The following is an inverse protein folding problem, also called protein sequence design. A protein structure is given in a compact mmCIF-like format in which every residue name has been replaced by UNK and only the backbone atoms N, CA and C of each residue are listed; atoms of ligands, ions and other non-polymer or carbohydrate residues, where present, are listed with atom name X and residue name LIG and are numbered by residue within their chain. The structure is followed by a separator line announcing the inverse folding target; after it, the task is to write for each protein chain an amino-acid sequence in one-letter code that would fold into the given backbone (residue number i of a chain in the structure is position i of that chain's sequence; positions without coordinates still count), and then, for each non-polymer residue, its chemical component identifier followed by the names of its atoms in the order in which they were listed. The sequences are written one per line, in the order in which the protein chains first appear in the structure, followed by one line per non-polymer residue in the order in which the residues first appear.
data_IF_777946338492
#
_entry.id   IF_777946338492
#
_cell.length_a   1.000
_cell.length_b   1.000
_cell.length_c   1.000
_cell.angle_alpha   90.00
_cell.angle_beta   90.00
_cell.angle_gamma   90.00
#
_symmetry.space_group_name_H-M   'P 1'
#
loop_
_entity.id
_entity.type
_entity.pdbx_description
1 polymer ?
#
# COMPACT_ATOMS: atom_id res chain seq x y z
N UNK A 1 32.90 6.12 -20.75
CA UNK A 1 31.36 5.30 -20.56
C UNK A 1 31.27 4.44 -19.85
N UNK A 2 30.71 4.05 -18.80
CA UNK A 2 30.70 3.18 -18.24
C UNK A 2 29.01 2.46 -18.16
N UNK A 3 28.93 1.87 -19.82
CA UNK A 3 27.92 1.09 -19.57
C UNK A 3 27.29 -0.12 -18.88
N UNK A 4 28.35 -0.41 -18.04
CA UNK A 4 27.71 -1.23 -16.83
C UNK A 4 26.57 -0.84 -16.12
N UNK A 5 27.09 -0.20 -15.78
CA UNK A 5 26.41 1.28 -14.64
C UNK A 5 25.55 1.68 -15.19
N UNK A 6 24.63 1.76 -16.15
CA UNK A 6 23.81 2.20 -16.95
C UNK A 6 22.82 1.01 -16.81
N UNK A 7 23.56 -0.63 -16.96
CA UNK A 7 22.70 -2.05 -17.41
C UNK A 7 22.31 -2.40 -15.76
N UNK A 8 23.23 -2.13 -14.95
CA UNK A 8 23.22 -2.52 -13.18
C UNK A 8 21.56 -1.40 -13.13
N UNK A 9 21.42 -0.34 -13.22
CA UNK A 9 20.34 0.29 -13.04
C UNK A 9 19.20 -0.02 -13.55
N UNK A 10 19.28 -0.19 -14.67
CA UNK A 10 18.33 -1.23 -15.08
C UNK A 10 17.60 -2.29 -14.93
N UNK A 11 18.28 -2.98 -13.92
CA UNK A 11 17.31 -4.30 -13.65
C UNK A 11 16.57 -4.15 -12.41
N UNK A 12 16.36 -3.29 -11.93
CA UNK A 12 15.22 -2.82 -10.97
C UNK A 12 14.45 -2.13 -11.41
N UNK A 13 12.78 -2.58 -11.94
CA UNK A 13 11.93 -1.66 -12.63
C UNK A 13 10.65 -1.41 -10.95
N UNK A 14 10.36 -0.23 -10.82
CA UNK A 14 9.82 0.53 -9.90
C UNK A 14 8.50 -0.16 -9.87
N UNK A 15 7.42 -1.09 -9.35
CA UNK A 15 6.21 -1.04 -9.64
C UNK A 15 5.28 -0.07 -8.67
N UNK A 16 4.64 0.82 -9.82
CA UNK A 16 3.58 2.01 -8.68
C UNK A 16 2.16 0.84 -8.62
N UNK A 17 1.52 1.06 -7.93
CA UNK A 17 0.46 0.43 -6.93
C UNK A 17 -0.43 1.57 -6.54
N UNK A 18 -1.62 1.26 -7.33
CA UNK A 18 -2.69 2.67 -6.83
C UNK A 18 -4.20 1.76 -6.64
N UNK A 19 -4.36 1.70 -5.51
CA UNK A 19 -5.79 0.52 -5.09
C UNK A 19 -6.74 1.75 -4.62
N UNK A 20 -8.56 1.08 -4.09
CA UNK A 20 -9.04 1.79 -3.91
C UNK A 20 -10.17 1.18 -2.53
N UNK A 21 -10.43 1.68 -1.78
CA UNK A 21 -11.24 1.38 -0.76
C UNK A 21 -11.90 1.94 -0.08
N UNK A 22 -13.21 1.78 0.26
CA UNK A 22 -14.28 2.61 1.39
C UNK A 22 -13.36 2.61 2.70
N UNK A 23 -14.08 4.00 3.26
CA UNK A 23 -14.48 4.05 4.57
C UNK A 23 -15.40 4.04 5.25
N UNK A 24 -15.72 3.30 6.23
CA UNK A 24 -17.74 3.67 6.35
C UNK A 24 -17.66 4.95 7.33
N UNK A 25 -18.26 5.63 6.78
CA UNK A 25 -18.77 6.95 6.87
C UNK A 25 -18.64 7.08 8.46
N UNK A 26 -19.33 6.13 9.03
CA UNK A 26 -19.47 6.32 10.96
C UNK A 26 -17.99 6.32 11.63
N UNK A 27 -16.89 5.19 10.65
CA UNK A 27 -15.83 5.36 11.30
C UNK A 27 -14.48 6.19 10.67
N UNK A 28 -14.90 7.38 9.74
CA UNK A 28 -14.34 7.83 9.06
C UNK A 28 -13.24 8.83 9.90
N UNK A 29 -13.44 9.58 11.01
CA UNK A 29 -13.08 10.34 11.84
C UNK A 29 -11.60 9.30 12.58
N UNK A 30 -12.58 8.07 13.25
CA UNK A 30 -11.27 7.23 14.16
C UNK A 30 -10.34 6.90 13.06
N UNK A 31 -10.46 6.53 11.79
CA UNK A 31 -9.69 6.10 11.02
C UNK A 31 -8.54 7.23 10.44
N UNK A 32 -8.72 8.54 10.07
CA UNK A 32 -8.18 9.35 10.09
C UNK A 32 -6.93 9.73 11.30
N UNK A 33 -8.24 9.45 12.41
CA UNK A 33 -7.17 9.57 13.47
C UNK A 33 -5.89 8.73 14.07
N UNK A 34 -6.33 7.36 13.57
CA UNK A 34 -5.45 6.48 13.78
C UNK A 34 -3.91 6.70 12.83
N UNK A 35 -4.21 7.02 11.32
CA UNK A 35 -3.24 7.56 10.63
C UNK A 35 -2.26 8.43 11.57
N UNK A 36 -2.84 9.56 12.12
CA UNK A 36 -1.62 10.47 13.03
C UNK A 36 -0.50 9.90 13.43
N UNK A 37 -0.60 8.89 14.24
CA UNK A 37 0.51 7.65 14.69
C UNK A 37 0.97 6.47 14.06
N UNK A 38 0.86 6.41 12.95
CA UNK A 38 1.29 4.31 12.71
C UNK A 38 2.32 3.91 13.68
N UNK A 39 2.35 3.02 14.27
CA UNK A 39 3.32 2.63 14.67
C UNK A 39 4.43 2.33 13.95
N UNK A 40 5.71 2.77 14.58
CA UNK A 40 7.30 2.33 14.20
C UNK A 40 6.96 1.14 13.61
N UNK A 41 6.92 0.12 14.10
CA UNK A 41 7.50 -1.15 13.65
C UNK A 41 6.45 -1.96 12.29
N UNK A 42 5.32 -1.11 12.09
CA UNK A 42 4.24 -1.05 10.94
C UNK A 42 5.26 -0.71 9.70
N UNK A 43 5.73 0.71 10.43
CA UNK A 43 6.05 1.21 9.09
C UNK A 43 7.62 0.18 8.81
N UNK A 44 8.40 0.07 9.82
CA UNK A 44 9.54 -0.48 9.57
C UNK A 44 9.54 -1.86 8.38
N UNK A 45 8.49 -2.43 9.02
CA UNK A 45 7.96 -3.97 8.08
C UNK A 45 7.97 -3.48 6.51
N UNK A 46 7.09 -2.67 6.18
CA UNK A 46 6.81 -2.11 5.34
C UNK A 46 8.16 -1.31 3.97
N UNK A 47 9.40 -0.69 5.02
CA UNK A 47 10.41 -0.64 4.41
C UNK A 47 11.15 -1.57 4.20
N UNK A 48 11.46 -2.63 5.11
CA UNK A 48 11.71 -4.19 5.45
C UNK A 48 11.29 -4.70 3.93
N UNK A 49 10.03 -4.55 3.18
CA UNK A 49 9.51 -5.17 2.52
C UNK A 49 9.39 -4.42 1.58
N UNK A 50 10.40 -3.30 0.81
CA UNK A 50 11.11 -2.59 -0.27
C UNK A 50 9.61 -1.54 -0.96
N UNK A 51 9.13 -1.45 0.30
CA UNK A 51 7.32 -0.48 -0.09
C UNK A 51 8.20 0.69 0.40
N UNK A 52 7.64 1.72 -0.29
CA UNK A 52 7.86 3.14 -0.49
C UNK A 52 7.75 4.46 -0.84
N UNK A 53 7.17 5.48 -0.63
CA UNK A 53 6.48 6.71 -1.06
C UNK A 53 4.83 6.25 -1.36
N UNK A 54 4.61 5.49 0.16
CA UNK A 54 3.36 5.47 0.59
C UNK A 54 2.50 6.16 0.88
N UNK A 55 1.54 6.18 0.29
CA UNK A 55 0.09 7.51 0.78
C UNK A 55 -1.10 6.79 0.73
N UNK A 56 -2.04 7.54 1.79
CA UNK A 56 -3.13 7.16 1.51
C UNK A 56 -4.00 8.64 1.21
N UNK A 57 -4.74 8.79 0.47
CA UNK A 57 -5.97 9.92 0.70
C UNK A 57 -7.28 9.36 0.62
N UNK A 58 -8.17 10.57 1.36
CA UNK A 58 -9.32 10.47 1.67
C UNK A 58 -10.17 11.51 0.78
N UNK A 59 -11.54 11.02 -0.01
CA UNK A 59 -12.02 12.11 -0.58
C UNK A 59 -13.93 11.38 -0.37
N UNK A 60 -14.31 11.92 0.30
CA UNK A 60 -15.93 11.64 1.60
C UNK A 60 -15.42 10.23 1.96
N UNK A 61 -16.01 8.87 0.96
CA UNK A 61 -15.87 7.96 1.78
C UNK A 61 -14.90 6.98 0.81
N UNK A 62 -14.12 7.65 -0.10
CA UNK A 62 -13.14 6.74 -0.27
C UNK A 62 -11.59 7.08 -0.57
N UNK A 63 -11.09 5.71 0.25
CA UNK A 63 -9.91 5.61 0.42
C UNK A 63 -9.02 5.39 -1.11
N UNK A 64 -7.85 6.27 -1.53
CA UNK A 64 -6.97 6.11 -2.35
C UNK A 64 -5.86 5.82 -2.48
N UNK A 65 -5.25 4.76 -2.28
CA UNK A 65 -4.23 4.69 -1.75
C UNK A 65 -2.49 4.53 -2.90
N UNK A 66 -1.18 4.63 -2.71
CA UNK A 66 -0.62 5.02 -3.94
C UNK A 66 1.20 4.48 -3.08
N UNK A 67 1.67 3.19 -3.30
CA UNK A 67 3.21 2.63 -3.01
C UNK A 67 3.63 2.71 -4.59
N UNK A 68 5.29 2.71 -3.68
CA UNK A 68 6.31 2.02 -4.93
C UNK A 68 6.43 0.59 -4.31
N UNK A 69 7.00 -0.33 -4.98
CA UNK A 69 7.43 -1.18 -4.38
C UNK A 69 8.95 -1.49 -5.23
N UNK A 70 10.03 -1.10 -4.86
CA UNK A 70 11.55 -1.66 -5.17
C UNK A 70 12.42 -2.93 -4.98
N UNK A 71 11.06 -4.08 -4.81
CA UNK A 71 11.84 -5.16 -4.52
C UNK A 71 11.86 -6.36 -5.71
N UNK A 72 11.83 -7.37 -5.73
CA UNK A 72 11.93 -8.27 -6.70
C UNK A 72 11.23 -9.45 -6.78
N UNK A 73 10.40 -9.55 -5.82
CA UNK A 73 8.79 -10.29 -5.68
C UNK A 73 7.92 -9.74 -4.59
N UNK A 74 6.92 -9.04 -5.13
CA UNK A 74 5.93 -8.14 -5.09
C UNK A 74 5.19 -9.39 -3.91
N UNK A 75 4.87 -10.46 -4.85
CA UNK A 75 4.06 -11.55 -4.04
C UNK A 75 4.30 -12.17 -2.42
N UNK A 76 5.83 -12.21 -2.76
CA UNK A 76 6.41 -12.51 -1.81
C UNK A 76 6.35 -11.42 -0.30
N UNK A 77 6.86 -10.40 -0.71
CA UNK A 77 6.90 -8.99 -0.08
C UNK A 77 5.86 -8.88 1.08
N UNK A 78 4.52 -8.58 0.35
CA UNK A 78 3.35 -8.30 0.75
C UNK A 78 3.02 -9.82 1.09
N UNK A 79 3.36 -10.79 1.56
CA UNK A 79 2.88 -11.82 2.88
C UNK A 79 3.50 -11.78 3.69
N UNK A 80 5.07 -11.65 3.63
CA UNK A 80 5.58 -11.30 4.83
C UNK A 80 5.07 -9.68 5.46
N UNK A 81 4.60 -8.67 4.57
CA UNK A 81 3.78 -7.92 5.57
C UNK A 81 2.54 -8.44 5.91
N UNK A 82 1.86 -9.37 5.23
CA UNK A 82 0.80 -9.77 6.49
C UNK A 82 0.72 -10.55 7.18
N UNK A 83 2.05 -11.50 7.36
CA UNK A 83 2.29 -11.93 8.48
C UNK A 83 2.96 -11.41 9.56
N UNK A 84 3.39 -10.42 9.07
CA UNK A 84 4.32 -9.52 10.63
C UNK A 84 3.14 -8.92 11.77
N UNK A 85 3.49 -9.71 12.96
CA UNK A 85 2.54 -9.35 14.02
C UNK A 85 2.09 -8.07 14.26
N UNK A 86 3.04 -6.93 14.09
CA UNK A 86 2.56 -5.85 14.66
C UNK A 86 1.98 -5.07 13.13
N UNK A 87 2.12 -5.49 11.98
CA UNK A 87 1.02 -5.28 11.27
C UNK A 87 -0.28 -5.79 11.17
N UNK A 88 -0.41 -6.93 12.03
CA UNK A 88 -2.07 -7.62 11.95
C UNK A 88 -2.45 -6.91 12.98
N UNK A 89 -1.92 -6.46 14.03
CA UNK A 89 -2.43 -6.07 15.24
C UNK A 89 -2.79 -4.28 14.56
N UNK A 90 -2.25 -3.95 13.98
CA UNK A 90 -2.48 -2.40 12.99
C UNK A 90 -3.77 -2.65 13.01
N UNK A 91 -4.09 -3.97 11.29
CA UNK A 91 -5.13 -3.95 10.87
C UNK A 91 -6.30 -4.24 12.04
N UNK A 92 -6.34 -4.88 12.93
CA UNK A 92 -6.92 -4.96 13.75
C UNK A 92 -7.69 -3.87 14.40
N UNK A 93 -6.60 -3.06 13.72
CA UNK A 93 -7.82 -1.37 13.97
C UNK A 93 -8.42 -1.02 12.82
N UNK A 94 -7.19 -1.05 11.73
CA UNK A 94 -8.30 0.21 10.32
C UNK A 94 -9.13 -1.25 9.50
N UNK A 95 -9.16 -2.86 9.99
CA UNK A 95 -10.11 -3.01 9.12
C UNK A 95 -11.17 -3.51 9.47
N UNK A 96 -11.71 -2.82 10.44
CA UNK A 96 -13.46 -2.98 10.76
C UNK A 96 -13.78 -1.19 10.33
N UNK A 97 -12.84 -0.28 10.14
CA UNK A 97 -13.09 1.20 9.55
C UNK A 97 -13.61 1.07 8.03
N UNK A 98 -13.33 0.02 7.47
CA UNK A 98 -13.17 -0.13 5.65
C UNK A 98 -14.15 -1.05 5.38
N UNK A 99 -14.65 -0.68 3.90
CA UNK A 99 -15.35 -1.90 3.03
C UNK A 99 -15.13 -1.33 1.96
N UNK A 100 -15.07 -3.14 1.47
CA UNK A 100 -14.44 -3.26 0.21
C UNK A 100 -15.53 -2.21 -1.25
N UNK A 101 -15.23 -1.80 -2.01
CA UNK A 101 -15.76 -1.10 -2.93
C UNK A 101 -16.75 -2.04 -4.17
N UNK A 102 -17.52 -2.14 -4.75
CA UNK A 102 -18.52 -2.68 -5.40
C UNK A 102 -17.22 -3.59 -6.76
N UNK A 103 -16.16 -2.73 -7.17
CA UNK A 103 -15.51 -2.92 -8.32
C UNK A 103 -14.35 -4.07 -7.87
N UNK A 104 -14.08 -4.33 -6.38
CA UNK A 104 -13.45 -5.20 -5.72
C UNK A 104 -13.37 -6.55 -6.19
N UNK A 105 -12.50 -7.34 -6.89
CA UNK A 105 -12.37 -8.49 -7.46
C UNK A 105 -12.50 -9.24 -6.30
N UNK A 106 -12.62 -10.87 -6.83
CA UNK A 106 -12.72 -11.89 -5.66
C UNK A 106 -11.52 -11.84 -4.70
N UNK A 107 -11.66 -11.90 -3.40
CA UNK A 107 -10.16 -11.75 -2.05
C UNK A 107 -9.94 -10.57 -2.39
N UNK A 108 -9.76 -9.43 -2.84
CA UNK A 108 -9.23 -8.11 -2.65
C UNK A 108 -9.83 -7.45 -1.86
N UNK A 109 -8.99 -6.96 -1.24
CA UNK A 109 -10.22 -6.38 0.26
C UNK A 109 -9.89 -4.81 -0.48
N UNK A 110 -8.46 -3.99 -0.65
CA UNK A 110 -7.98 -3.08 -1.90
C UNK A 110 -8.41 -3.75 -3.42
N UNK A 111 -8.68 -2.49 -3.85
CA UNK A 111 -9.34 -3.08 -5.50
C UNK A 111 -8.16 -2.05 -6.26
N UNK A 112 -7.52 -2.97 -7.09
CA UNK A 112 -6.65 -2.75 -7.69
C UNK A 112 -7.30 -1.56 -8.86
N UNK A 113 -6.43 -0.45 -8.81
CA UNK A 113 -6.72 0.42 -9.82
C UNK A 113 -5.55 0.85 -10.76
N UNK A 114 -6.37 -0.08 -12.22
CA UNK A 114 -5.36 0.43 -13.91
C UNK A 114 -4.42 1.80 -13.34
N UNK A 115 -3.22 1.61 -13.79
CA UNK A 115 -2.22 2.71 -14.24
C UNK A 115 -2.65 3.01 -16.13
N UNK A 116 -2.90 4.18 -16.19
CA UNK A 116 -3.15 4.89 -17.29
C UNK A 116 -2.56 5.92 -17.83
N UNK A 117 -1.54 6.62 -17.19
CA UNK A 117 -0.48 7.35 -17.50
C UNK A 117 0.85 7.23 -16.50
N UNK A 118 2.05 7.60 -17.29
CA UNK A 118 3.16 7.47 -16.39
C UNK A 118 4.13 8.42 -17.23
N UNK A 119 4.79 9.29 -16.39
CA UNK A 119 5.32 10.50 -16.47
C UNK A 119 6.88 10.63 -16.09
N UNK A 120 7.82 9.45 -16.40
CA UNK A 120 9.22 9.72 -15.31
C UNK A 120 9.81 11.03 -15.65
#
# INVERSE_FOLDING_TARGET
MNRRAAELRVERTVQRIAQVIRVKPEKRDEYVELHRAVPEPVLARLRASHVANYSIHLLRDRLFSYFEYHGDDLGADLRAVAADPATQEWWKLTDPCQERVPEAAPGEWWAAAERVFLME
#
